data_IF_635085902989
#
_entry.id   IF_635085902989
#
_cell.length_a   1.000
_cell.length_b   1.000
_cell.length_c   1.000
_cell.angle_alpha   90.00
_cell.angle_beta   90.00
_cell.angle_gamma   90.00
#
_symmetry.space_group_name_H-M   'P 1'
#
loop_
_entity.id
_entity.type
_entity.pdbx_description
1 polymer ?
#
# COMPACT_ATOMS: atom_id res chain seq x y z
N UNK A 1 29.67 4.71 -6.94
CA UNK A 1 28.42 4.34 -6.26
C UNK A 1 28.60 2.97 -6.75
N UNK A 2 28.93 1.90 -6.43
CA UNK A 2 28.84 0.61 -7.06
C UNK A 2 27.39 0.04 -6.88
N UNK A 3 26.83 -1.18 -7.69
CA UNK A 3 25.60 -1.31 -7.29
C UNK A 3 25.07 -1.89 -6.02
N UNK A 4 26.61 -2.23 -5.49
CA UNK A 4 26.37 -3.31 -4.36
C UNK A 4 25.72 -2.47 -3.15
N UNK A 5 25.84 -0.91 -3.02
CA UNK A 5 25.47 -0.34 -2.05
C UNK A 5 23.96 -0.33 -1.92
N UNK A 6 23.30 -0.62 -3.06
CA UNK A 6 21.40 -0.53 -2.92
C UNK A 6 21.16 -2.39 -2.27
N UNK A 7 22.06 -3.20 -2.14
CA UNK A 7 21.81 -4.43 -1.72
C UNK A 7 21.71 -4.13 -0.09
N UNK A 8 22.14 -3.09 0.51
CA UNK A 8 21.89 -2.61 1.84
C UNK A 8 20.80 -1.83 1.99
N UNK A 9 20.32 -1.56 1.09
CA UNK A 9 19.10 -0.13 1.17
C UNK A 9 17.31 -1.10 1.97
N UNK A 10 17.01 -0.79 2.55
CA UNK A 10 15.47 -1.10 2.62
C UNK A 10 14.59 0.06 2.37
N UNK A 11 13.77 -0.75 1.06
CA UNK A 11 12.51 0.78 1.18
C UNK A 11 10.86 0.44 1.79
N UNK A 12 10.69 1.37 2.45
CA UNK A 12 9.22 1.35 3.12
C UNK A 12 8.65 2.24 2.24
N UNK A 13 7.45 2.25 2.65
CA UNK A 13 6.13 2.79 1.94
C UNK A 13 4.66 2.51 3.14
N UNK A 14 3.94 3.54 2.88
CA UNK A 14 2.24 2.99 2.98
C UNK A 14 1.58 3.10 2.15
N UNK A 15 1.35 1.97 1.38
CA UNK A 15 0.40 2.06 0.55
C UNK A 15 -1.34 2.16 1.18
N UNK A 16 -2.61 3.07 0.68
CA UNK A 16 -3.67 3.02 0.62
C UNK A 16 -4.62 1.94 -0.22
N UNK A 17 -4.91 0.52 0.08
CA UNK A 17 -5.68 -0.24 -0.64
C UNK A 17 -7.44 -0.35 -0.43
N UNK A 18 -7.92 0.84 -1.60
CA UNK A 18 -9.48 0.90 -1.35
C UNK A 18 -9.91 -0.07 -1.98
N UNK A 19 -11.16 -0.32 -1.08
CA UNK A 19 -12.39 -1.63 -1.82
C UNK A 19 -12.91 -0.75 -3.11
N UNK A 20 -13.08 0.29 -3.63
CA UNK A 20 -13.45 0.93 -4.81
C UNK A 20 -12.44 1.64 -5.57
N UNK A 21 -12.67 1.64 -6.63
CA UNK A 21 -11.86 1.78 -7.40
C UNK A 21 -11.98 3.51 -7.91
N UNK A 22 -11.24 4.20 -7.25
CA UNK A 22 -11.24 5.69 -7.29
C UNK A 22 -11.70 6.28 -8.80
N UNK A 23 -10.95 5.60 -9.94
CA UNK A 23 -11.14 5.75 -11.39
C UNK A 23 -12.93 5.53 -11.66
N UNK A 24 -13.77 4.84 -10.98
CA UNK A 24 -15.06 4.95 -11.10
C UNK A 24 -15.46 4.35 -12.33
N UNK A 25 -14.42 3.62 -13.77
CA UNK A 25 -14.56 3.27 -15.13
C UNK A 25 -14.61 1.61 -14.51
N UNK A 26 -15.95 1.07 -14.74
CA UNK A 26 -15.92 -0.56 -14.90
C UNK A 26 -15.72 -0.14 -16.59
N UNK A 27 -15.16 -1.47 -16.97
CA UNK A 27 -14.79 -1.69 -18.34
C UNK A 27 -16.26 -2.62 -18.91
N UNK A 28 -16.82 -2.49 -20.02
CA UNK A 28 -18.18 -3.49 -20.37
C UNK A 28 -18.19 -3.09 -21.80
N UNK A 29 -18.03 -4.50 -22.51
CA UNK A 29 -18.28 -4.47 -24.01
C UNK A 29 -19.68 -3.91 -24.20
N UNK A 30 -20.00 -3.01 -25.05
CA UNK A 30 -21.26 -2.87 -25.70
C UNK A 30 -21.33 -2.32 -27.43
N UNK A 31 -22.60 -2.50 -28.32
CA UNK A 31 -22.81 -2.02 -29.22
C UNK A 31 -23.08 -0.84 -29.71
N UNK A 32 -22.99 0.28 -30.84
CA UNK A 32 -23.40 1.66 -30.53
C UNK A 32 -24.60 1.70 -30.43
N UNK A 33 -24.72 3.16 -29.48
CA UNK A 33 -26.11 3.29 -28.93
C UNK A 33 -26.70 3.40 -27.87
N UNK A 34 -25.68 1.75 -27.12
CA UNK A 34 -26.32 1.38 -25.87
C UNK A 34 -25.98 1.93 -24.08
N UNK A 35 -25.02 3.37 -25.18
CA UNK A 35 -24.39 4.37 -23.88
C UNK A 35 -25.06 3.93 -22.49
N UNK A 36 -26.12 4.12 -22.72
CA UNK A 36 -26.95 4.90 -21.21
C UNK A 36 -28.16 3.49 -21.19
N UNK A 37 -27.70 2.42 -21.59
CA UNK A 37 -28.83 1.39 -20.82
C UNK A 37 -28.31 1.12 -19.32
N UNK A 38 -29.47 0.69 -19.01
CA UNK A 38 -29.08 0.47 -17.38
C UNK A 38 -28.13 -0.62 -16.61
N UNK A 39 -27.98 -1.68 -17.79
CA UNK A 39 -26.83 -2.56 -18.14
C UNK A 39 -25.46 -2.00 -17.96
N UNK A 40 -25.48 -1.09 -18.96
CA UNK A 40 -24.04 -0.44 -19.08
C UNK A 40 -23.52 1.11 -18.45
N UNK A 41 -24.56 1.56 -17.24
CA UNK A 41 -24.26 2.50 -16.61
C UNK A 41 -24.52 2.02 -14.83
N UNK A 42 -23.57 2.17 -14.02
CA UNK A 42 -23.36 2.29 -12.75
C UNK A 42 -23.45 3.87 -11.74
N UNK A 43 -24.43 3.82 -10.66
CA UNK A 43 -24.19 4.58 -9.67
C UNK A 43 -22.42 5.55 -9.31
N UNK A 44 -21.83 6.24 -9.28
CA UNK A 44 -20.87 6.12 -8.64
C UNK A 44 -20.74 6.59 -7.64
N UNK A 45 -20.41 5.83 -6.27
CA UNK A 45 -19.82 6.82 -5.09
C UNK A 45 -19.12 7.49 -5.12
N UNK A 46 -19.20 8.76 -4.52
CA UNK A 46 -18.82 10.24 -4.85
C UNK A 46 -18.18 10.28 -2.89
N UNK A 47 -18.13 9.54 -2.06
CA UNK A 47 -17.58 9.52 -0.89
C UNK A 47 -16.01 8.92 -0.67
N UNK A 48 -15.68 9.58 0.28
CA UNK A 48 -14.09 8.30 0.33
C UNK A 48 -14.00 7.15 0.52
N UNK A 49 -14.02 6.52 -0.50
CA UNK A 49 -13.44 5.13 -0.80
C UNK A 49 -13.35 4.37 0.50
N UNK A 50 -14.26 3.47 1.09
CA UNK A 50 -13.14 2.78 2.13
C UNK A 50 -12.32 1.87 1.73
N UNK A 51 -11.08 2.05 2.43
CA UNK A 51 -9.96 1.19 2.73
C UNK A 51 -9.38 1.00 3.48
N UNK A 52 -8.18 0.18 3.57
CA UNK A 52 -6.72 0.15 4.20
C UNK A 52 -5.79 0.53 4.08
N UNK A 53 -4.76 1.09 5.30
CA UNK A 53 -3.69 1.21 5.37
C UNK A 53 -3.09 0.25 5.31
N UNK A 54 -1.64 0.04 4.28
CA UNK A 54 -0.88 -0.81 4.51
C UNK A 54 0.58 -0.61 4.50
N UNK A 55 1.42 -0.80 5.42
CA UNK A 55 3.06 -0.29 5.48
C UNK A 55 3.49 -1.83 4.98
N UNK A 56 4.58 -1.38 3.96
CA UNK A 56 5.32 -2.38 3.79
C UNK A 56 7.00 -1.92 3.17
N UNK A 57 7.74 -2.94 3.51
CA UNK A 57 9.14 -2.98 3.44
C UNK A 57 9.75 -3.62 2.57
N UNK A 58 10.72 -3.34 1.46
CA UNK A 58 11.33 -4.34 0.46
C UNK A 58 13.14 -3.93 1.01
N UNK A 59 13.96 -4.99 0.76
CA UNK A 59 15.28 -5.09 0.43
C UNK A 59 15.63 -5.78 -0.29
N UNK A 60 16.75 -5.94 -1.32
CA UNK A 60 17.06 -6.62 -2.16
C UNK A 60 17.52 -8.22 -2.23
N UNK A 61 17.50 -8.48 -0.90
CA UNK A 61 17.41 -9.84 -0.36
C UNK A 61 16.09 -10.18 0.15
N UNK A 62 15.18 -9.31 0.38
CA UNK A 62 13.74 -9.91 1.03
C UNK A 62 12.85 -9.03 1.33
N UNK A 63 11.69 -9.48 1.70
CA UNK A 63 11.02 -8.08 1.76
C UNK A 63 9.91 -8.59 3.35
N UNK A 64 9.60 -7.51 3.78
CA UNK A 64 8.79 -7.85 5.02
C UNK A 64 6.85 -7.77 5.23
N UNK A 65 6.86 -8.54 6.12
CA UNK A 65 5.46 -8.73 6.73
C UNK A 65 4.38 -7.55 6.21
N UNK A 66 3.27 -7.55 5.35
CA UNK A 66 2.51 -5.82 5.52
C UNK A 66 1.98 -6.28 6.48
N UNK A 67 2.18 -4.77 7.52
CA UNK A 67 1.24 -4.40 8.38
C UNK A 67 0.24 -3.47 7.82
N UNK A 68 -0.88 -4.02 8.22
CA UNK A 68 -2.01 -3.31 8.32
C UNK A 68 -2.16 -2.09 9.45
N UNK A 69 -2.16 -1.02 9.16
CA UNK A 69 -2.35 0.39 9.97
C UNK A 69 -4.12 0.80 10.20
N UNK A 70 -4.13 0.53 11.46
CA UNK A 70 -5.48 0.78 12.02
C UNK A 70 -5.98 2.34 11.75
N UNK A 71 -6.73 3.12 10.75
CA UNK A 71 -7.61 3.37 10.62
C UNK A 71 -6.27 4.99 9.82
N UNK A 72 -6.29 6.03 10.30
CA UNK A 72 -5.39 7.03 9.91
C UNK A 72 -4.32 6.91 10.53
N UNK A 73 -3.41 6.98 9.60
CA UNK A 73 -1.96 6.55 9.73
C UNK A 73 -1.38 8.38 10.65
N UNK A 74 -0.32 8.11 11.84
CA UNK A 74 0.12 8.97 12.50
C UNK A 74 1.09 8.37 13.16
N UNK A 75 2.17 9.45 13.93
CA UNK A 75 3.21 9.00 14.08
C UNK A 75 3.63 8.22 15.04
N UNK A 76 2.38 7.85 16.37
CA UNK A 76 2.04 7.10 17.41
C UNK A 76 1.25 5.74 17.08
N UNK A 77 0.63 5.62 15.85
CA UNK A 77 0.57 4.36 15.43
C UNK A 77 1.22 3.64 14.62
N UNK A 78 2.05 4.67 14.38
CA UNK A 78 3.38 4.20 13.12
C UNK A 78 4.43 4.05 13.79
N UNK A 79 4.92 3.85 15.13
CA UNK A 79 5.98 3.91 16.26
C UNK A 79 4.97 2.53 16.32
N UNK A 80 3.76 2.22 17.00
CA UNK A 80 3.29 1.29 17.67
C UNK A 80 3.31 -0.22 17.20
N UNK A 81 2.34 0.20 15.87
CA UNK A 81 2.10 -0.57 14.91
C UNK A 81 2.86 -1.44 13.82
N UNK A 82 3.83 -0.19 13.72
CA UNK A 82 5.16 -0.45 12.80
C UNK A 82 6.26 -0.73 13.24
N UNK A 83 7.10 0.22 13.72
CA UNK A 83 8.62 0.60 14.21
C UNK A 83 8.88 -0.43 15.28
N UNK A 84 8.11 -0.59 16.56
CA UNK A 84 8.25 -1.81 17.43
C UNK A 84 8.34 -2.86 17.54
N UNK A 85 7.35 -3.54 16.29
CA UNK A 85 7.08 -4.94 16.06
C UNK A 85 7.76 -5.09 14.83
N UNK A 86 8.08 -4.24 14.22
CA UNK A 86 8.56 -4.86 12.66
C UNK A 86 9.77 -4.43 12.25
N UNK A 87 10.51 -2.93 12.63
CA UNK A 87 11.86 -2.32 12.41
C UNK A 87 12.31 -3.08 13.24
N UNK A 88 12.40 -2.31 14.03
CA UNK A 88 13.63 -2.44 15.09
C UNK A 88 13.86 -4.02 15.40
N UNK A 89 12.47 -5.27 15.27
CA UNK A 89 13.77 -6.63 15.73
C UNK A 89 14.44 -7.08 14.62
N UNK A 90 13.98 -6.01 13.00
CA UNK A 90 14.53 -6.22 11.88
C UNK A 90 16.12 -5.67 11.97
N UNK A 91 16.02 -4.36 12.57
CA UNK A 91 17.54 -3.50 12.28
C UNK A 91 18.32 -4.49 13.32
N UNK A 92 17.74 -4.86 14.57
CA UNK A 92 18.67 -5.55 15.34
C UNK A 92 19.19 -7.12 14.80
N UNK A 93 18.27 -7.37 13.60
CA UNK A 93 18.91 -8.56 13.53
C UNK A 93 20.06 -8.63 12.11
N UNK A 94 19.83 -7.28 11.90
CA UNK A 94 21.39 -6.88 10.74
C UNK A 94 22.93 -6.63 11.58
N UNK A 95 23.75 -7.01 11.29
CA UNK A 95 25.02 -6.81 11.91
C UNK A 95 25.52 -5.55 11.07
N UNK A 96 24.89 -5.37 9.91
CA UNK A 96 25.54 -3.66 8.89
C UNK A 96 24.68 -2.56 9.20
N UNK A 97 23.77 -2.71 10.14
CA UNK A 97 22.91 -1.33 10.51
C UNK A 97 23.49 -0.36 11.11
N UNK A 98 23.37 0.86 10.10
CA UNK A 98 23.67 2.35 10.82
C UNK A 98 23.08 3.37 10.67
N UNK A 99 22.74 3.62 11.90
CA UNK A 99 21.14 4.57 12.15
C UNK A 99 21.79 5.91 12.22
#
# INVERSE_FOLDING_TARGET
MLAAEWNEVVFTDESRICLQHHNGRNRVWRHRGERMLNSCVIHRHTGPAPGIIVWGGIGYHSHRPLVRIAGTSNSQRYISEVLEPVVLPYLQSLSTAIF
#
